data_IF_987424846203
#
_entry.id   IF_987424846203
#
_cell.length_a   1.000
_cell.length_b   1.000
_cell.length_c   1.000
_cell.angle_alpha   90.00
_cell.angle_beta   90.00
_cell.angle_gamma   90.00
#
_symmetry.space_group_name_H-M   'P 1'
#
loop_
_entity.id
_entity.type
_entity.pdbx_description
1 polymer ?
#
# COMPACT_ATOMS: atom_id res chain seq x y z
N UNK A 1 -36.12 2.20 -12.03
CA UNK A 1 -36.36 2.59 -10.90
C UNK A 1 -34.93 2.59 -9.96
N UNK A 2 -34.27 3.70 -9.51
CA UNK A 2 -33.06 4.13 -8.75
C UNK A 2 -33.57 2.83 -7.40
N UNK A 3 -32.83 2.07 -7.50
CA UNK A 3 -32.45 1.52 -6.02
C UNK A 3 -32.01 2.72 -5.03
N UNK A 4 -32.61 3.12 -4.04
CA UNK A 4 -32.10 4.12 -3.07
C UNK A 4 -31.50 2.69 -1.69
N UNK A 5 -30.15 2.89 -1.84
CA UNK A 5 -29.22 2.16 -1.06
C UNK A 5 -29.24 3.25 -0.02
N UNK A 6 -29.90 2.35 1.20
CA UNK A 6 -30.04 2.97 2.13
C UNK A 6 -28.34 2.77 3.00
N UNK A 7 -28.08 3.95 3.33
CA UNK A 7 -26.56 3.15 3.90
C UNK A 7 -26.85 2.96 5.23
N UNK A 8 -25.86 1.86 5.47
CA UNK A 8 -25.73 1.48 6.97
C UNK A 8 -25.01 2.69 7.84
N UNK A 9 -25.48 2.48 9.16
CA UNK A 9 -24.92 3.30 10.01
C UNK A 9 -23.28 3.13 9.99
N UNK A 10 -22.63 2.40 9.75
CA UNK A 10 -21.40 2.77 9.81
C UNK A 10 -20.94 3.19 8.30
N UNK A 11 -21.71 3.12 7.14
CA UNK A 11 -21.17 3.85 5.68
C UNK A 11 -20.95 5.14 6.00
N UNK A 12 -19.58 5.42 5.27
CA UNK A 12 -18.96 6.75 5.58
C UNK A 12 -19.17 8.07 4.29
N UNK A 13 -19.63 8.81 3.90
CA UNK A 13 -19.49 9.75 3.09
C UNK A 13 -18.11 10.42 3.08
N UNK A 14 -17.38 10.36 2.09
CA UNK A 14 -16.45 10.65 1.55
C UNK A 14 -16.31 10.86 0.09
N UNK A 15 -15.26 12.03 0.07
CA UNK A 15 -14.94 12.49 -1.34
C UNK A 15 -13.24 12.03 -1.35
N UNK A 16 -13.19 11.32 -2.76
CA UNK A 16 -11.78 11.12 -2.98
C UNK A 16 -11.27 11.94 -3.98
N UNK A 17 -9.96 12.00 -4.09
CA UNK A 17 -9.61 13.37 -4.95
C UNK A 17 -8.60 12.15 -6.18
N UNK A 18 -8.24 12.28 -7.03
CA UNK A 18 -7.75 11.59 -8.03
C UNK A 18 -6.57 12.87 -8.73
N UNK A 19 -5.64 12.10 -9.32
CA UNK A 19 -4.97 12.36 -10.30
C UNK A 19 -6.08 12.66 -12.00
N UNK A 20 -6.36 13.55 -12.16
CA UNK A 20 -6.54 13.58 -13.62
C UNK A 20 -6.26 13.09 -14.47
N UNK A 21 -6.42 12.07 -15.15
CA UNK A 21 -5.27 11.34 -16.40
C UNK A 21 -6.41 11.67 -17.77
N UNK A 22 -7.72 13.12 -17.91
CA UNK A 22 -8.65 12.81 -19.23
C UNK A 22 -7.52 13.20 -20.44
N UNK A 23 -6.69 14.22 -20.00
CA UNK A 23 -5.15 14.02 -20.97
C UNK A 23 -3.98 12.85 -20.78
N UNK A 24 -4.09 12.33 -21.35
CA UNK A 24 -2.50 11.51 -21.59
C UNK A 24 -1.57 12.27 -21.72
N UNK A 25 -1.34 13.49 -21.78
CA UNK A 25 -0.36 13.91 -21.81
C UNK A 25 0.39 14.11 -20.12
N UNK A 26 -0.57 14.46 -18.90
CA UNK A 26 -0.45 14.13 -17.50
C UNK A 26 -0.08 12.67 -16.94
N UNK A 27 -0.25 11.49 -17.63
CA UNK A 27 0.05 10.30 -17.62
C UNK A 27 1.56 10.42 -17.48
N UNK A 28 2.23 11.12 -17.60
CA UNK A 28 3.70 11.29 -18.28
C UNK A 28 4.67 10.42 -17.37
N UNK A 29 5.69 9.57 -17.50
CA UNK A 29 6.24 9.00 -16.17
C UNK A 29 6.83 9.10 -15.23
N UNK A 30 6.60 8.96 -13.86
CA UNK A 30 7.71 9.22 -13.11
C UNK A 30 8.99 9.60 -12.75
N UNK A 31 9.32 10.84 -13.27
CA UNK A 31 10.52 11.31 -12.87
C UNK A 31 10.67 12.02 -11.34
N UNK A 32 11.70 11.25 -11.23
CA UNK A 32 12.97 11.94 -10.41
C UNK A 32 13.67 12.28 -10.58
N UNK A 33 14.27 13.64 -9.85
CA UNK A 33 14.90 14.02 -10.68
C UNK A 33 16.16 13.43 -9.99
N UNK A 34 17.12 13.56 -10.47
CA UNK A 34 18.67 13.07 -10.32
C UNK A 34 19.31 14.08 -9.38
N UNK A 35 19.29 15.74 -9.51
CA UNK A 35 18.95 16.49 -8.84
C UNK A 35 18.80 16.47 -6.99
N UNK A 36 19.50 16.65 -6.09
CA UNK A 36 19.39 16.47 -4.50
C UNK A 36 18.13 17.44 -4.28
N UNK A 37 18.44 18.81 -4.61
CA UNK A 37 18.01 20.32 -4.35
C UNK A 37 16.46 20.32 -5.15
N UNK A 38 16.37 19.71 -6.22
CA UNK A 38 15.48 19.30 -6.81
C UNK A 38 14.17 18.51 -6.50
N UNK A 39 14.79 17.64 -5.42
CA UNK A 39 14.46 16.79 -5.00
C UNK A 39 13.59 17.08 -3.65
N UNK A 40 14.41 18.29 -2.67
CA UNK A 40 13.68 19.01 -1.64
C UNK A 40 13.06 20.26 -2.27
N UNK A 41 12.61 20.42 -3.02
CA UNK A 41 11.42 20.75 -3.39
C UNK A 41 10.36 20.35 -4.46
N UNK A 42 10.42 18.70 -3.23
CA UNK A 42 8.81 18.06 -3.84
C UNK A 42 7.37 19.04 -4.88
N UNK A 43 6.94 20.03 -4.19
CA UNK A 43 6.20 20.53 -4.22
C UNK A 43 5.78 21.52 -6.00
N UNK A 44 7.48 21.63 -6.58
CA UNK A 44 7.73 22.29 -7.92
C UNK A 44 8.10 20.62 -8.79
N UNK A 45 7.81 19.53 -8.60
CA UNK A 45 7.86 18.59 -9.50
C UNK A 45 6.67 18.71 -10.19
N UNK A 46 6.87 18.59 -11.74
CA UNK A 46 5.98 18.52 -12.63
C UNK A 46 4.87 17.11 -12.26
N UNK A 47 5.23 16.36 -11.60
CA UNK A 47 4.09 15.30 -11.03
C UNK A 47 3.00 15.86 -9.84
N UNK A 48 3.39 16.46 -9.47
CA UNK A 48 3.09 16.86 -8.39
C UNK A 48 2.26 18.26 -8.64
N UNK A 49 2.15 19.24 -9.52
CA UNK A 49 1.25 20.24 -10.14
C UNK A 49 0.50 19.63 -11.17
N UNK A 50 0.07 18.26 -11.25
CA UNK A 50 -0.71 17.92 -12.13
C UNK A 50 -2.60 18.33 -11.32
N UNK A 51 -3.37 18.05 -12.60
CA UNK A 51 -4.73 18.61 -12.40
C UNK A 51 -5.64 17.22 -11.24
N UNK A 52 -6.55 18.10 -10.68
CA UNK A 52 -6.82 16.68 -9.74
C UNK A 52 -8.64 17.02 -9.86
N UNK A 53 -9.06 15.40 -9.69
CA UNK A 53 -10.77 15.54 -9.72
C UNK A 53 -11.12 14.88 -8.59
N UNK A 54 -12.15 15.65 -7.84
CA UNK A 54 -12.71 14.92 -6.86
C UNK A 54 -14.05 14.53 -7.26
N UNK A 55 -14.33 12.96 -6.41
CA UNK A 55 -15.70 12.12 -6.38
C UNK A 55 -16.02 12.35 -5.43
N UNK A 56 -17.14 11.75 -4.89
CA UNK A 56 -17.91 11.59 -3.92
C UNK A 56 -18.39 9.99 -3.98
N UNK A 57 -18.05 9.41 -3.00
CA UNK A 57 -18.31 8.29 -2.84
C UNK A 57 -19.12 7.64 -1.16
N UNK A 58 -19.52 6.84 -1.61
CA UNK A 58 -20.43 5.91 -0.37
C UNK A 58 -19.42 4.97 0.20
N UNK A 59 -18.82 4.91 1.47
CA UNK A 59 -17.25 3.88 1.66
C UNK A 59 -18.39 3.07 2.77
N UNK A 60 -18.67 1.72 2.47
CA UNK A 60 -19.40 0.38 3.10
C UNK A 60 -18.69 -0.03 4.12
N UNK A 61 -19.51 -0.24 5.09
CA UNK A 61 -18.50 -1.02 6.31
C UNK A 61 -18.61 -2.63 5.69
N UNK A 62 -17.94 -3.45 5.32
CA UNK A 62 -17.65 -4.77 5.07
C UNK A 62 -17.35 -5.52 5.85
N UNK A 63 -17.54 -5.43 7.47
CA UNK A 63 -17.01 -5.90 8.55
C UNK A 63 -17.90 -7.54 8.90
N UNK A 64 -19.34 -7.25 7.87
CA UNK A 64 -20.22 -8.48 8.60
C UNK A 64 -19.88 -9.52 7.36
N UNK A 65 -19.09 -8.71 5.96
CA UNK A 65 -19.17 -9.48 5.09
C UNK A 65 -17.51 -9.89 4.30
N UNK A 66 -16.35 -9.80 4.95
CA UNK A 66 -14.94 -10.41 5.09
C UNK A 66 -14.81 -11.09 3.99
N UNK A 67 -15.56 -12.39 4.40
CA UNK A 67 -15.82 -13.68 3.68
C UNK A 67 -15.94 -13.78 2.14
N UNK A 68 -16.93 -12.66 1.64
CA UNK A 68 -17.25 -12.40 0.25
C UNK A 68 -15.68 -11.70 -0.72
N UNK A 69 -14.47 -11.15 0.01
CA UNK A 69 -13.94 -10.54 -0.88
C UNK A 69 -12.57 -11.78 -0.60
N UNK A 70 -12.02 -12.04 -2.04
CA UNK A 70 -10.99 -13.10 -2.05
C UNK A 70 -9.97 -11.99 -3.29
N UNK A 71 -9.07 -12.83 -3.07
CA UNK A 71 -7.47 -12.19 -4.02
C UNK A 71 -8.00 -11.96 -5.54
N UNK A 72 -8.46 -13.35 -5.94
CA UNK A 72 -9.05 -13.76 -7.83
C UNK A 72 -10.00 -12.10 -7.85
N UNK A 73 -11.12 -12.07 -7.17
CA UNK A 73 -11.73 -11.35 -7.54
C UNK A 73 -12.10 -10.02 -7.03
N UNK A 74 -11.51 -9.75 -5.88
CA UNK A 74 -11.17 -8.34 -5.65
C UNK A 74 -10.04 -7.63 -5.58
N UNK A 75 -8.65 -8.33 -5.67
CA UNK A 75 -7.33 -8.24 -5.37
C UNK A 75 -6.73 -7.99 -4.40
N UNK A 76 -7.85 -8.07 -3.36
CA UNK A 76 -7.21 -8.38 -1.99
C UNK A 76 -8.16 -9.33 -1.06
N UNK A 77 -8.22 -9.67 0.00
CA UNK A 77 -8.56 -10.69 0.57
C UNK A 77 -8.12 -10.64 2.17
N UNK A 78 -9.37 -10.71 3.33
CA UNK A 78 -9.10 -10.51 4.85
C UNK A 78 -9.00 -11.96 5.26
N UNK A 79 -7.90 -12.25 6.02
CA UNK A 79 -7.85 -12.98 6.63
C UNK A 79 -7.37 -13.00 8.23
N UNK A 80 -7.81 -13.75 8.60
CA UNK A 80 -7.84 -13.72 10.31
C UNK A 80 -6.44 -14.96 10.52
N UNK A 81 -5.61 -13.99 11.19
CA UNK A 81 -4.65 -14.49 11.43
C UNK A 81 -3.73 -14.50 13.06
N UNK A 82 -3.61 -14.99 13.62
CA UNK A 82 -3.23 -15.16 14.82
C UNK A 82 -1.51 -14.71 14.68
N UNK A 83 -0.59 -13.81 14.92
CA UNK A 83 0.78 -13.68 15.23
C UNK A 83 0.94 -14.08 16.52
N UNK A 84 2.90 -14.64 16.50
CA UNK A 84 3.11 -14.17 17.38
C UNK A 84 4.01 -13.51 18.14
N UNK A 85 3.66 -12.29 17.34
CA UNK A 85 4.48 -11.01 17.80
C UNK A 85 3.13 -9.93 18.49
N UNK A 86 3.27 -9.87 20.47
CA UNK A 86 2.69 -9.53 21.11
C UNK A 86 2.44 -7.45 20.67
N UNK A 87 1.50 -7.13 21.20
CA UNK A 87 1.06 -5.41 20.27
C UNK A 87 1.84 -4.49 21.27
N UNK A 88 2.69 -4.48 22.41
CA UNK A 88 4.23 -3.89 22.69
C UNK A 88 5.11 -4.62 21.80
N UNK A 89 5.32 -5.38 21.17
CA UNK A 89 6.59 -5.94 20.36
C UNK A 89 6.49 -5.34 18.91
N UNK A 90 5.49 -4.82 18.44
CA UNK A 90 5.43 -4.41 17.17
C UNK A 90 6.07 -2.83 17.07
N UNK A 91 6.31 -2.30 18.07
CA UNK A 91 7.50 -1.25 18.63
C UNK A 91 8.94 -2.09 18.09
N UNK A 92 9.42 -2.81 18.17
CA UNK A 92 10.60 -3.76 17.89
C UNK A 92 10.90 -4.16 16.23
N UNK A 93 11.55 -3.22 16.14
CA UNK A 93 11.81 -3.52 14.54
C UNK A 93 12.42 -5.14 14.23
N UNK A 94 13.32 -5.35 15.23
CA UNK A 94 14.23 -6.32 15.00
C UNK A 94 13.08 -7.68 15.66
N UNK A 95 12.70 -7.34 16.63
CA UNK A 95 11.48 -8.42 17.18
C UNK A 95 10.14 -8.91 15.55
N UNK A 96 9.92 -7.94 15.12
CA UNK A 96 9.03 -7.71 13.65
C UNK A 96 9.75 -8.10 12.42
N UNK A 97 11.06 -8.37 12.36
CA UNK A 97 11.90 -8.89 11.47
C UNK A 97 11.61 -10.58 11.71
N UNK A 98 12.25 -10.54 12.82
CA UNK A 98 12.59 -11.70 13.24
C UNK A 98 11.77 -12.98 13.39
N UNK A 99 10.27 -12.71 13.84
CA UNK A 99 9.12 -13.45 13.47
C UNK A 99 8.00 -13.05 12.73
N UNK A 100 7.54 -11.87 12.71
CA UNK A 100 6.40 -11.13 11.85
C UNK A 100 6.54 -11.36 10.64
N UNK A 101 7.94 -11.44 9.48
CA UNK A 101 8.05 -11.32 8.34
C UNK A 101 7.83 -12.93 7.80
N UNK A 102 9.00 -13.95 9.00
CA UNK A 102 8.73 -15.28 8.08
C UNK A 102 7.20 -15.68 8.21
N UNK A 103 6.42 -15.11 9.10
CA UNK A 103 5.06 -16.05 9.27
C UNK A 103 4.17 -15.12 8.29
N UNK A 104 3.79 -13.85 7.78
CA UNK A 104 3.39 -13.15 6.65
C UNK A 104 4.24 -14.07 5.20
N UNK A 105 5.51 -14.18 5.22
CA UNK A 105 5.94 -15.26 4.08
C UNK A 105 5.30 -15.94 3.92
N UNK A 106 5.08 -17.34 5.05
CA UNK A 106 4.61 -18.34 4.77
C UNK A 106 3.14 -17.95 4.77
N UNK A 107 2.32 -17.50 4.92
CA UNK A 107 0.71 -16.61 5.30
C UNK A 107 0.67 -16.73 3.54
N UNK A 108 1.67 -15.42 2.56
CA UNK A 108 1.65 -15.26 1.60
C UNK A 108 1.78 -16.33 -0.05
N UNK A 109 2.57 -17.12 0.71
CA UNK A 109 2.77 -18.09 -0.24
C UNK A 109 1.62 -19.57 0.05
N UNK A 110 1.41 -19.96 1.41
CA UNK A 110 -0.07 -20.64 1.51
C UNK A 110 -1.22 -20.14 0.70
N UNK A 111 -1.58 -18.78 0.34
CA UNK A 111 -2.83 -18.40 0.20
C UNK A 111 -2.59 -17.85 -1.39
N UNK A 112 -1.06 -17.36 -1.95
CA UNK A 112 -1.28 -16.98 -3.55
C UNK A 112 -0.67 -18.56 -3.74
N UNK A 113 -0.46 -19.36 -3.63
CA UNK A 113 1.03 -20.32 -4.10
C UNK A 113 2.07 -19.59 -4.68
N UNK A 114 2.80 -18.76 -4.82
CA UNK A 114 3.77 -18.15 -5.04
C UNK A 114 5.05 -18.89 -4.53
N UNK A 115 6.01 -19.07 -5.12
CA UNK A 115 7.18 -19.62 -5.26
C UNK A 115 8.06 -18.66 -4.33
N UNK A 116 7.82 -17.68 -4.69
CA UNK A 116 8.96 -16.76 -3.61
C UNK A 116 7.90 -15.60 -3.36
N UNK A 117 8.09 -15.19 -1.83
CA UNK A 117 7.39 -13.38 -1.19
C UNK A 117 8.81 -13.15 -0.32
N UNK A 118 8.90 -11.64 -0.47
CA UNK A 118 9.66 -10.55 0.22
C UNK A 118 9.30 -9.85 0.61
N UNK A 119 9.30 -9.88 2.24
CA UNK A 119 8.90 -8.50 2.68
C UNK A 119 10.11 -7.43 2.78
N UNK A 120 9.69 -6.52 2.09
CA UNK A 120 11.02 -5.60 2.07
C UNK A 120 11.26 -4.03 3.54
N UNK A 121 9.61 -3.77 3.79
CA UNK A 121 9.41 -2.48 4.52
C UNK A 121 7.96 -2.75 5.29
N UNK A 122 8.39 -2.31 6.90
CA UNK A 122 7.29 -2.23 7.39
C UNK A 122 7.30 -0.60 7.93
N UNK A 123 5.84 -0.58 8.54
CA UNK A 123 5.61 1.05 8.87
C UNK A 123 4.75 0.61 10.30
N UNK A 124 5.38 0.72 11.52
CA UNK A 124 4.62 0.75 13.00
C UNK A 124 4.26 2.60 12.88
N UNK A 125 2.90 1.75 13.49
CA UNK A 125 2.25 3.06 13.72
C UNK A 125 1.70 3.25 14.98
N UNK A 126 2.25 4.38 16.10
CA UNK A 126 1.98 4.69 17.01
C UNK A 126 1.19 6.00 17.47
N UNK A 127 1.05 6.30 19.02
CA UNK A 127 -0.05 7.15 19.50
C UNK A 127 0.93 8.33 19.12
N UNK A 128 0.21 9.57 18.83
CA UNK A 128 0.85 11.10 18.73
C UNK A 128 1.67 11.37 20.10
N UNK A 129 2.79 11.97 19.82
CA UNK A 129 3.74 12.05 20.62
C UNK A 129 3.56 13.47 21.30
N UNK A 130 3.38 14.54 22.36
CA UNK A 130 3.07 15.46 22.72
C UNK A 130 4.06 16.55 22.10
N UNK A 131 4.96 16.47 21.69
CA UNK A 131 6.15 16.84 21.57
C UNK A 131 7.11 16.30 20.36
N UNK A 132 6.16 15.81 19.62
CA UNK A 132 7.02 14.98 18.48
C UNK A 132 7.16 16.78 17.43
N UNK A 133 8.76 16.29 17.00
CA UNK A 133 9.44 17.21 16.17
C UNK A 133 8.18 17.16 14.23
N UNK A 134 7.63 18.27 14.14
CA UNK A 134 7.43 17.84 12.80
C UNK A 134 7.97 17.41 11.70
N UNK A 135 8.79 17.88 11.75
CA UNK A 135 10.08 17.92 10.58
C UNK A 135 10.40 15.74 10.36
N UNK A 136 10.57 15.34 11.62
CA UNK A 136 10.80 14.06 11.52
C UNK A 136 9.50 13.15 11.46
N UNK A 137 9.43 12.14 10.38
CA UNK A 137 8.16 11.58 9.76
C UNK A 137 8.02 10.56 11.07
N UNK A 138 7.04 10.83 11.66
CA UNK A 138 6.34 10.30 13.05
C UNK A 138 5.55 8.82 12.40
N UNK A 139 5.42 7.95 13.37
CA UNK A 139 4.50 7.18 13.51
C UNK A 139 3.52 7.30 14.00
N UNK A 140 3.18 8.57 14.07
CA UNK A 140 2.02 8.99 14.19
C UNK A 140 0.12 8.42 13.20
N UNK A 141 -0.46 8.02 13.33
CA UNK A 141 -1.40 7.74 12.74
C UNK A 141 -1.58 8.47 11.60
N UNK A 142 -1.99 7.58 10.01
CA UNK A 142 -2.69 9.00 8.95
C UNK A 142 -3.85 8.89 9.02
N UNK A 143 -4.27 10.26 8.62
CA UNK A 143 -5.82 10.45 8.92
C UNK A 143 -6.95 10.48 7.46
N UNK A 144 -5.45 10.10 6.12
CA UNK A 144 -5.72 10.21 4.90
C UNK A 144 -5.78 9.20 4.35
N UNK A 145 -6.34 8.45 3.77
CA UNK A 145 -5.94 7.18 2.55
C UNK A 145 -5.35 8.23 1.60
N UNK A 146 -4.35 7.33 1.08
CA UNK A 146 -3.60 7.81 -0.46
C UNK A 146 -2.84 6.32 -1.13
N UNK A 147 -2.49 7.03 -2.12
CA UNK A 147 -1.74 5.89 -2.67
C UNK A 147 -0.47 6.18 -3.49
N UNK A 148 0.62 6.37 -2.80
CA UNK A 148 1.39 7.02 -3.44
C UNK A 148 2.40 6.23 -4.41
N UNK A 149 2.34 5.21 -4.70
CA UNK A 149 2.70 4.83 -6.02
C UNK A 149 1.46 4.60 -7.43
N UNK A 150 2.56 5.35 -8.76
CA UNK A 150 1.72 4.41 -9.81
C UNK A 150 2.31 3.23 -10.32
N UNK A 151 1.32 2.61 -11.04
CA UNK A 151 1.92 1.41 -12.29
C UNK A 151 3.27 0.66 -12.03
N UNK A 152 3.84 1.69 -12.55
CA UNK A 152 5.37 1.55 -13.15
C UNK A 152 6.14 2.02 -12.14
N UNK A 153 6.04 2.87 -10.88
CA UNK A 153 6.67 3.41 -10.06
C UNK A 153 6.59 2.27 -9.02
N UNK A 154 5.54 1.49 -8.49
CA UNK A 154 5.53 0.26 -7.75
C UNK A 154 6.54 -1.02 -8.24
N UNK A 155 6.32 -1.05 -9.54
CA UNK A 155 7.19 -1.87 -10.15
C UNK A 155 8.89 -1.75 -9.95
N UNK A 156 8.89 -0.24 -10.56
CA UNK A 156 10.37 0.09 -9.83
C UNK A 156 11.21 0.33 -8.36
N UNK A 157 10.04 0.41 -7.94
CA UNK A 157 10.44 0.26 -6.22
C UNK A 157 10.30 -1.25 -6.18
N UNK A 158 9.52 -2.15 -6.54
CA UNK A 158 9.34 -3.31 -5.96
C UNK A 158 10.41 -4.27 -6.76
N UNK A 159 11.24 -4.09 -7.63
CA UNK A 159 12.63 -4.70 -8.07
C UNK A 159 13.75 -4.26 -7.85
N UNK A 160 13.67 -2.90 -6.84
CA UNK A 160 14.72 -2.09 -6.70
C UNK A 160 15.20 -2.71 -5.04
N UNK A 161 13.76 -3.42 -4.48
CA UNK A 161 14.62 -3.56 -2.85
C UNK A 161 14.64 -5.46 -3.11
N UNK A 162 14.37 -6.15 -3.82
CA UNK A 162 14.91 -7.23 -4.02
C UNK A 162 16.14 -7.98 -4.20
N UNK A 163 17.13 -8.03 -2.96
CA UNK A 163 18.19 -8.32 -3.18
C UNK A 163 18.79 -9.44 -4.33
N UNK A 164 18.29 -10.51 -4.10
CA UNK A 164 18.53 -11.10 -4.98
C UNK A 164 16.85 -11.53 -6.19
N UNK A 165 17.89 -11.10 -7.20
CA UNK A 165 16.86 -11.44 -8.71
C UNK A 165 17.08 -12.19 -9.32
N UNK A 166 17.88 -13.17 -9.35
CA UNK A 166 17.91 -14.73 -9.93
C UNK A 166 16.91 -15.94 -9.79
N UNK A 167 16.07 -15.33 -8.31
CA UNK A 167 14.98 -16.00 -8.19
C UNK A 167 13.76 -15.93 -9.18
N UNK A 168 14.09 -14.67 -9.77
CA UNK A 168 12.72 -13.83 -10.71
C UNK A 168 13.05 -14.34 -12.14
N UNK A 169 13.83 -14.82 -12.40
CA UNK A 169 14.71 -15.30 -13.70
C UNK A 169 14.42 -16.67 -14.02
N UNK A 170 13.94 -17.58 -13.04
CA UNK A 170 13.55 -19.17 -13.37
C UNK A 170 12.14 -19.32 -13.85
N UNK A 171 11.26 -18.39 -13.94
CA UNK A 171 10.06 -18.39 -14.00
C UNK A 171 9.72 -17.87 -15.36
N UNK A 172 10.16 -19.13 -16.53
CA UNK A 172 10.08 -19.14 -17.70
C UNK A 172 8.54 -19.66 -18.39
N UNK A 173 7.19 -19.41 -17.38
CA UNK A 173 6.04 -19.11 -17.62
C UNK A 173 5.01 -18.67 -16.23
N UNK A 174 4.15 -17.76 -16.93
CA UNK A 174 3.19 -17.21 -15.70
C UNK A 174 3.80 -16.29 -14.79
N UNK A 175 3.44 -14.64 -14.94
CA UNK A 175 3.54 -13.52 -14.08
C UNK A 175 3.37 -14.01 -12.39
N UNK A 176 3.42 -15.39 -12.09
CA UNK A 176 2.28 -15.75 -11.07
C UNK A 176 3.55 -16.39 -9.33
N UNK A 177 4.89 -15.91 -9.90
CA UNK A 177 5.64 -16.41 -8.69
C UNK A 177 5.81 -15.65 -7.77
N UNK A 178 5.68 -14.53 -7.73
CA UNK A 178 6.90 -13.22 -6.59
C UNK A 178 5.47 -11.92 -6.08
N UNK A 179 5.39 -12.55 -4.44
CA UNK A 179 4.94 -11.90 -4.25
C UNK A 179 5.77 -11.03 -3.68
N UNK A 180 5.89 -9.56 -3.82
CA UNK A 180 6.39 -7.93 -2.28
C UNK A 180 5.78 -7.68 -1.47
N UNK A 181 5.70 -7.80 -0.39
CA UNK A 181 4.77 -7.19 0.61
C UNK A 181 5.67 -5.97 1.64
#
# INVERSE_FOLDING_TARGET
MATVTTMSPRDVQATFTYVDLSNPTWADPISFPSDEEQRKNIKDLPGNQKPVVSREFVVKDVSAEIDKFTLETHGFQYVKHQTKVSKAEFADDERVKAVLYPEVIDLVKKLTGASYVYCYDHQTRGPVKPNANKEIPTENPVHFVHCDQSYDGAKIIALSRIPDKSSLLNVNDTINSAAVV
#
